data_IF_550320836488
#
_entry.id   IF_550320836488
#
_cell.length_a   1.000
_cell.length_b   1.000
_cell.length_c   1.000
_cell.angle_alpha   90.00
_cell.angle_beta   90.00
_cell.angle_gamma   90.00
#
_symmetry.space_group_name_H-M   'P 1'
#
loop_
_entity.id
_entity.type
_entity.pdbx_description
1 polymer ?
#
# COMPACT_ATOMS: atom_id res chain seq x y z
N UNK A 1 -13.28 -16.75 -3.24
CA UNK A 1 -13.47 -15.39 -3.45
C UNK A 1 -12.36 -15.03 -4.76
N UNK A 2 -13.12 -14.13 -5.88
CA UNK A 2 -12.32 -13.73 -6.71
C UNK A 2 -12.90 -12.31 -7.47
N UNK A 3 -11.77 -11.08 -7.66
CA UNK A 3 -11.78 -10.10 -8.18
C UNK A 3 -13.26 -9.62 -7.43
N UNK A 4 -12.42 -9.19 -6.07
CA UNK A 4 -13.44 -8.46 -4.71
C UNK A 4 -13.42 -7.23 -5.23
N UNK A 5 -12.84 -6.17 -5.83
CA UNK A 5 -12.50 -4.57 -5.96
C UNK A 5 -12.92 -5.06 -7.63
N UNK A 6 -13.94 -4.63 -8.46
CA UNK A 6 -14.20 -4.00 -9.95
C UNK A 6 -13.10 -2.49 -10.11
N UNK A 7 -12.50 -1.96 -9.64
CA UNK A 7 -11.47 -1.35 -10.13
C UNK A 7 -11.26 -0.49 -8.79
N UNK A 8 -10.22 0.34 -9.20
CA UNK A 8 -9.24 1.56 -8.33
C UNK A 8 -10.53 2.31 -7.71
N UNK A 9 -11.25 3.42 -8.18
CA UNK A 9 -11.81 4.16 -7.79
C UNK A 9 -13.11 2.85 -6.35
N UNK A 10 -13.11 1.98 -6.71
CA UNK A 10 -14.13 0.95 -5.57
C UNK A 10 -12.83 0.60 -4.67
N UNK A 11 -11.71 0.09 -4.78
CA UNK A 11 -10.82 -0.34 -3.88
C UNK A 11 -10.60 1.19 -2.75
N UNK A 12 -10.13 2.17 -3.93
CA UNK A 12 -9.67 3.50 -2.33
C UNK A 12 -10.84 4.18 -1.71
N UNK A 13 -12.11 3.71 -2.24
CA UNK A 13 -12.78 4.31 -1.21
C UNK A 13 -12.44 3.47 0.00
N UNK A 14 -12.77 4.30 1.62
CA UNK A 14 -12.69 3.82 2.50
C UNK A 14 -14.29 2.91 2.81
N UNK A 15 -15.41 3.66 2.13
CA UNK A 15 -16.85 3.52 2.44
C UNK A 15 -16.81 1.86 1.90
N UNK A 16 -16.21 1.79 0.50
CA UNK A 16 -16.34 0.89 -0.14
C UNK A 16 -15.38 -0.81 0.53
N UNK A 17 -14.39 -0.67 1.12
CA UNK A 17 -13.76 -1.32 1.37
C UNK A 17 -14.44 -1.73 3.04
N UNK A 18 -14.80 -0.78 3.88
CA UNK A 18 -15.63 -1.48 4.81
C UNK A 18 -16.62 -1.99 4.90
N UNK A 19 -17.44 -1.76 3.98
CA UNK A 19 -19.13 -2.23 3.16
C UNK A 19 -18.04 -4.36 2.54
N UNK A 20 -16.81 -4.05 2.28
CA UNK A 20 -16.54 -5.31 1.51
C UNK A 20 -16.54 -6.37 3.03
N UNK A 21 -15.74 -5.87 3.85
CA UNK A 21 -15.33 -6.13 5.19
C UNK A 21 -16.32 -6.29 5.87
N UNK A 22 -17.39 -6.01 5.98
CA UNK A 22 -18.64 -6.08 6.87
C UNK A 22 -19.51 -7.13 6.07
N UNK A 23 -19.44 -7.09 5.04
CA UNK A 23 -19.74 -8.53 4.30
C UNK A 23 -18.86 -9.88 4.23
N UNK A 24 -17.73 -9.32 4.36
CA UNK A 24 -17.05 -10.70 4.66
C UNK A 24 -16.98 -11.48 6.12
N UNK A 25 -17.29 -10.65 6.99
CA UNK A 25 -17.48 -10.78 8.70
C UNK A 25 -18.97 -11.49 8.84
N UNK A 26 -19.79 -11.00 8.25
CA UNK A 26 -21.46 -11.18 8.37
C UNK A 26 -21.90 -12.27 7.65
N UNK A 27 -21.22 -12.11 6.37
CA UNK A 27 -21.47 -13.11 4.87
C UNK A 27 -21.00 -14.03 4.58
N UNK A 28 -19.62 -14.04 4.60
CA UNK A 28 -18.73 -14.65 3.74
C UNK A 28 -18.43 -16.20 5.52
N UNK A 29 -17.85 -15.06 6.20
CA UNK A 29 -17.26 -16.40 7.45
C UNK A 29 -18.02 -17.06 8.23
N UNK A 30 -19.43 -16.61 8.53
CA UNK A 30 -20.65 -17.30 9.01
C UNK A 30 -21.02 -18.84 8.43
N UNK A 31 -20.78 -18.84 6.42
CA UNK A 31 -21.19 -20.11 5.96
C UNK A 31 -19.75 -20.64 6.44
N UNK A 32 -18.28 -20.18 6.69
CA UNK A 32 -17.04 -21.24 6.92
C UNK A 32 -17.78 -22.63 8.21
N UNK A 33 -17.85 -23.70 8.07
CA UNK A 33 -18.00 -25.11 8.70
C UNK A 33 -16.19 -25.03 9.59
N UNK A 34 -15.92 -26.09 10.68
CA UNK A 34 -14.82 -26.14 11.54
C UNK A 34 -13.80 -26.54 10.67
N UNK A 35 -13.76 -27.50 9.10
CA UNK A 35 -12.89 -27.92 8.40
C UNK A 35 -13.32 -26.96 6.92
N UNK A 36 -13.55 -26.08 7.01
CA UNK A 36 -13.69 -25.52 5.66
C UNK A 36 -12.45 -24.64 5.23
N UNK A 37 -12.24 -24.46 4.20
CA UNK A 37 -10.93 -24.16 3.46
C UNK A 37 -11.33 -22.72 2.85
N UNK A 38 -10.70 -21.30 2.64
CA UNK A 38 -10.91 -20.36 2.23
C UNK A 38 -9.74 -20.36 0.79
N UNK A 39 -10.44 -19.69 -0.32
CA UNK A 39 -9.09 -19.24 -1.25
C UNK A 39 -10.06 -17.80 -1.85
N UNK A 40 -8.99 -17.00 -2.05
CA UNK A 40 -9.24 -15.31 -1.66
C UNK A 40 -8.26 -15.18 -3.16
N UNK A 41 -8.53 -14.96 -4.18
CA UNK A 41 -7.38 -14.65 -5.26
C UNK A 41 -8.33 -13.15 -6.21
N UNK A 42 -7.28 -12.50 -5.83
CA UNK A 42 -7.35 -11.14 -6.54
C UNK A 42 -6.13 -9.86 -6.74
N UNK A 43 -6.20 -9.05 -7.55
CA UNK A 43 -5.07 -8.24 -7.56
C UNK A 43 -5.06 -7.16 -6.31
N UNK A 44 -4.11 -6.70 -5.95
CA UNK A 44 -4.07 -6.02 -4.69
C UNK A 44 -3.93 -4.33 -4.93
N UNK A 45 -4.88 -3.74 -4.63
CA UNK A 45 -5.34 -2.56 -5.37
C UNK A 45 -4.82 -1.40 -3.94
N UNK A 46 -4.72 -1.64 -2.84
CA UNK A 46 -4.55 -0.72 -1.49
C UNK A 46 -4.06 -1.68 -0.77
N UNK A 47 -3.19 -0.83 0.61
CA UNK A 47 -3.07 -1.81 1.59
C UNK A 47 -3.84 -2.45 2.26
N UNK A 48 -5.33 -1.18 2.83
CA UNK A 48 -6.12 -1.97 3.27
C UNK A 48 -7.51 -2.56 2.89
N UNK A 49 -6.94 -3.32 1.54
CA UNK A 49 -7.79 -3.94 1.13
C UNK A 49 -8.62 -5.05 2.12
N UNK A 50 -9.10 -5.93 1.56
CA UNK A 50 -9.79 -6.78 2.32
C UNK A 50 -8.63 -8.05 2.40
N UNK A 51 -7.52 -8.05 1.74
CA UNK A 51 -6.27 -9.45 2.16
C UNK A 51 -5.27 -8.59 2.67
N UNK A 52 -5.55 -7.04 2.83
CA UNK A 52 -4.42 -6.54 3.57
C UNK A 52 -4.86 -6.79 5.39
N UNK A 53 -6.29 -6.40 5.12
CA UNK A 53 -6.88 -6.73 7.00
C UNK A 53 -7.27 -8.12 7.05
N UNK A 54 -6.88 -9.11 6.45
CA UNK A 54 -7.29 -10.20 6.83
C UNK A 54 -5.56 -10.64 7.23
N UNK A 55 -4.69 -10.05 6.93
CA UNK A 55 -2.84 -10.36 7.30
C UNK A 55 -3.19 -9.55 8.21
N UNK A 56 -3.57 -8.06 8.44
CA UNK A 56 -3.25 -7.75 9.99
C UNK A 56 -3.81 -8.25 10.91
N UNK A 57 -5.00 -8.97 10.71
CA UNK A 57 -6.10 -9.05 11.57
C UNK A 57 -5.42 -10.91 11.82
N UNK A 58 -5.32 -11.51 10.90
CA UNK A 58 -4.67 -13.08 11.30
C UNK A 58 -3.06 -13.55 11.07
N UNK A 59 -2.93 -12.92 10.40
CA UNK A 59 -1.26 -12.77 10.37
C UNK A 59 -1.19 -13.76 9.01
N UNK A 60 0.06 -14.29 8.69
CA UNK A 60 0.67 -14.84 7.63
C UNK A 60 0.90 -16.59 8.71
N UNK A 61 0.88 -17.37 7.72
CA UNK A 61 0.78 -18.72 8.10
C UNK A 61 2.72 -19.31 8.63
N UNK A 62 2.49 -19.91 9.91
CA UNK A 62 3.79 -20.15 10.61
C UNK A 62 3.13 -21.35 11.48
N UNK A 63 3.78 -22.75 10.51
CA UNK A 63 3.33 -23.56 11.44
C UNK A 63 4.15 -23.89 12.78
N UNK A 64 4.66 -22.79 13.97
CA UNK A 64 5.00 -23.07 14.79
C UNK A 64 4.15 -21.85 15.52
N UNK A 65 4.40 -20.55 14.94
CA UNK A 65 3.92 -19.25 15.77
C UNK A 65 2.14 -19.30 15.29
N UNK A 66 1.24 -19.45 14.20
CA UNK A 66 0.47 -19.03 14.03
C UNK A 66 0.17 -20.30 12.83
N UNK A 67 -0.59 -21.53 12.92
CA UNK A 67 -0.52 -22.47 12.41
C UNK A 67 -2.66 -21.99 11.59
N UNK A 68 -2.76 -21.13 12.47
CA UNK A 68 -4.23 -20.97 11.53
C UNK A 68 -4.21 -19.25 10.36
N UNK A 69 -3.02 -18.62 10.43
CA UNK A 69 -2.47 -17.79 9.84
C UNK A 69 -2.83 -18.44 8.02
N UNK A 70 -2.44 -17.09 7.06
CA UNK A 70 -2.76 -17.13 5.46
C UNK A 70 -1.28 -17.61 5.04
N UNK A 71 -1.92 -18.83 4.22
CA UNK A 71 -1.08 -18.82 3.55
C UNK A 71 -0.76 -17.92 1.86
N UNK A 72 0.29 -17.05 1.73
CA UNK A 72 -0.09 -16.03 0.96
C UNK A 72 0.82 -16.86 -0.06
N UNK A 73 0.52 -16.44 -1.66
CA UNK A 73 1.28 -16.72 -2.64
C UNK A 73 1.30 -15.52 -3.28
N UNK A 74 2.32 -14.90 -3.87
CA UNK A 74 2.68 -13.48 -4.55
C UNK A 74 3.08 -14.02 -5.88
N UNK A 75 2.65 -13.37 -7.19
CA UNK A 75 3.15 -13.77 -8.47
C UNK A 75 3.56 -12.10 -9.01
N UNK A 76 4.62 -11.67 -7.94
CA UNK A 76 5.45 -10.50 -8.94
C UNK A 76 5.83 -10.58 -10.54
N UNK A 77 5.26 -9.15 -11.04
CA UNK A 77 5.20 -8.98 -12.52
C UNK A 77 6.99 -9.26 -13.07
N UNK A 78 7.72 -8.23 -12.17
CA UNK A 78 8.96 -8.41 -11.92
C UNK A 78 9.59 -9.02 -10.46
N UNK A 79 9.96 -10.37 -10.30
CA UNK A 79 10.97 -11.47 -9.40
C UNK A 79 11.02 -10.60 -8.38
N UNK A 80 11.08 -9.81 -7.14
CA UNK A 80 11.68 -10.00 -6.36
C UNK A 80 12.23 -10.81 -5.15
N UNK A 81 13.50 -11.06 -4.85
CA UNK A 81 14.31 -11.78 -3.64
C UNK A 81 14.28 -13.10 -4.55
N UNK A 82 14.87 -14.02 -3.69
CA UNK A 82 15.18 -15.20 -4.10
C UNK A 82 14.21 -16.23 -4.33
N UNK A 83 14.41 -17.30 -5.27
CA UNK A 83 13.40 -18.34 -5.93
C UNK A 83 12.51 -18.67 -4.32
N UNK A 84 11.61 -19.18 -4.39
CA UNK A 84 10.28 -20.07 -3.47
C UNK A 84 9.79 -21.23 -4.39
N UNK A 85 9.31 -22.15 -3.45
CA UNK A 85 8.90 -22.70 -3.79
C UNK A 85 7.60 -22.86 -4.94
N UNK A 86 6.85 -21.82 -4.84
CA UNK A 86 5.83 -21.34 -5.64
C UNK A 86 6.44 -20.23 -6.62
N UNK A 87 7.44 -20.22 -6.41
CA UNK A 87 7.97 -19.00 -7.27
C UNK A 87 9.51 -18.89 -7.68
N UNK A 88 9.65 -20.25 -8.36
CA UNK A 88 10.92 -20.41 -8.58
C UNK A 88 11.85 -19.72 -9.95
N UNK A 89 11.27 -18.86 -10.28
CA UNK A 89 11.71 -17.47 -10.47
C UNK A 89 13.09 -16.82 -10.11
N UNK A 90 14.21 -16.68 -10.66
CA UNK A 90 15.10 -15.70 -10.53
C UNK A 90 15.24 -14.02 -10.32
N UNK A 91 15.33 -13.64 -9.10
CA UNK A 91 15.31 -12.29 -9.04
C UNK A 91 15.64 -11.47 -10.66
N UNK A 92 14.55 -10.60 -10.83
CA UNK A 92 14.62 -9.78 -11.92
C UNK A 92 14.26 -10.36 -13.24
N UNK A 93 13.29 -11.26 -13.14
CA UNK A 93 12.55 -11.87 -14.34
C UNK A 93 11.30 -11.42 -14.38
N UNK A 94 10.90 -11.60 -15.18
CA UNK A 94 9.54 -11.18 -15.40
C UNK A 94 8.18 -12.20 -15.81
N UNK A 95 7.70 -12.30 -15.12
CA UNK A 95 6.58 -13.32 -14.61
C UNK A 95 6.14 -14.04 -15.96
N UNK A 96 6.06 -13.27 -17.08
CA UNK A 96 5.51 -13.78 -18.62
C UNK A 96 5.73 -12.87 -19.24
N UNK A 97 7.20 -13.02 -19.80
CA UNK A 97 7.81 -12.53 -20.56
C UNK A 97 7.67 -12.55 -22.24
N UNK A 98 7.08 -13.42 -22.59
CA UNK A 98 6.41 -13.48 -24.01
C UNK A 98 4.91 -12.71 -24.22
N UNK A 99 4.35 -12.51 -23.49
CA UNK A 99 3.18 -11.37 -22.88
C UNK A 99 3.38 -9.73 -22.46
N UNK A 100 4.56 -9.64 -21.40
CA UNK A 100 5.08 -8.77 -21.11
C UNK A 100 6.71 -8.69 -20.45
N UNK A 101 7.55 -8.52 -21.53
CA UNK A 101 8.66 -8.01 -21.15
C UNK A 101 9.56 -7.43 -20.09
N UNK A 102 10.37 -7.77 -19.32
CA UNK A 102 11.19 -6.58 -18.68
C UNK A 102 11.07 -4.86 -19.31
N UNK A 103 11.36 -4.81 -20.89
CA UNK A 103 11.50 -3.39 -21.34
C UNK A 103 9.94 -3.01 -20.68
N UNK A 104 9.06 -3.61 -21.49
CA UNK A 104 7.63 -2.95 -21.08
C UNK A 104 7.25 -2.75 -19.92
N UNK A 105 7.29 -3.67 -18.64
CA UNK A 105 7.38 -3.45 -17.56
C UNK A 105 7.86 -2.44 -16.81
N UNK A 106 9.31 -2.10 -17.25
CA UNK A 106 9.74 -1.48 -16.71
C UNK A 106 8.94 0.45 -17.40
N UNK A 107 8.86 0.22 -18.81
CA UNK A 107 8.09 1.43 -19.38
C UNK A 107 7.21 1.82 -18.40
N UNK A 108 5.90 0.45 -17.91
CA UNK A 108 4.64 0.58 -17.35
C UNK A 108 5.69 1.51 -16.04
N UNK A 109 6.17 1.25 -15.25
CA UNK A 109 6.91 1.52 -13.76
C UNK A 109 7.20 2.84 -13.86
N UNK A 110 7.86 3.52 -14.88
CA UNK A 110 8.58 4.92 -15.08
C UNK A 110 7.30 5.73 -15.06
N UNK A 111 6.35 5.34 -16.03
CA UNK A 111 4.97 5.79 -16.15
C UNK A 111 3.92 6.18 -14.89
N UNK A 112 3.83 4.85 -13.89
CA UNK A 112 2.70 4.98 -12.73
C UNK A 112 3.66 4.07 -12.07
N UNK A 113 4.77 4.03 -11.23
CA UNK A 113 5.47 3.59 -10.09
C UNK A 113 4.53 2.96 -8.90
N UNK A 114 3.16 3.90 -8.78
CA UNK A 114 2.35 3.52 -7.93
C UNK A 114 1.33 2.44 -8.12
N UNK A 115 0.97 2.21 -9.25
CA UNK A 115 0.15 1.50 -10.16
C UNK A 115 0.98 0.02 -10.13
N UNK A 116 1.92 0.32 -10.55
CA UNK A 116 2.70 -0.65 -11.14
C UNK A 116 3.71 -1.24 -9.82
N UNK A 117 3.33 -0.58 -8.46
CA UNK A 117 3.93 -1.44 -6.94
C UNK A 117 2.62 -1.88 -6.57
N UNK A 118 1.50 -1.50 -6.60
CA UNK A 118 0.23 -2.05 -6.40
C UNK A 118 -0.41 -3.07 -7.22
N UNK A 119 -0.43 -2.84 -8.45
CA UNK A 119 -1.10 -3.94 -9.42
C UNK A 119 -0.19 -5.29 -9.90
N UNK A 120 1.20 -4.53 -10.57
CA UNK A 120 2.17 -5.36 -10.81
C UNK A 120 2.73 -6.43 -9.70
N UNK A 121 3.60 -5.56 -9.21
CA UNK A 121 4.45 -6.27 -7.59
C UNK A 121 3.22 -6.36 -6.36
N UNK A 122 2.27 -6.64 -6.30
CA UNK A 122 1.40 -6.58 -5.83
C UNK A 122 1.44 -6.38 -4.12
N UNK A 123 2.04 -5.04 -4.08
CA UNK A 123 2.68 -4.73 -3.11
C UNK A 123 2.06 -2.86 -2.60
N UNK A 124 1.24 -2.94 -2.74
CA UNK A 124 0.37 -1.85 -2.46
C UNK A 124 0.85 -0.89 -1.06
N UNK A 125 1.45 0.64 -1.60
CA UNK A 125 2.16 1.18 -1.06
C UNK A 125 0.95 2.54 -0.43
N UNK A 126 0.76 3.31 0.57
CA UNK A 126 0.25 4.34 1.09
C UNK A 126 0.38 5.62 0.30
N UNK A 127 0.00 6.12 -0.81
CA UNK A 127 -0.14 6.97 -1.39
C UNK A 127 0.60 8.51 -0.57
N UNK A 128 0.95 8.41 0.55
CA UNK A 128 1.68 9.54 1.58
C UNK A 128 2.77 9.04 1.14
N UNK A 129 3.66 7.31 1.35
CA UNK A 129 4.77 7.85 1.03
C UNK A 129 5.50 7.91 0.01
N UNK A 130 4.79 7.92 -1.62
CA UNK A 130 4.79 8.19 -2.72
C UNK A 130 5.31 9.86 -3.08
N UNK A 131 4.76 10.95 -2.08
CA UNK A 131 4.21 12.07 -2.49
C UNK A 131 5.33 13.05 -2.69
N UNK A 132 6.25 12.38 -1.70
CA UNK A 132 7.84 13.22 -1.18
C UNK A 132 8.80 12.24 -1.83
N UNK A 133 9.74 12.00 -2.90
CA UNK A 133 10.74 11.06 -3.05
C UNK A 133 11.88 11.22 -2.03
N UNK A 134 12.09 11.97 -1.14
CA UNK A 134 13.31 12.42 -0.21
C UNK A 134 12.33 12.79 1.46
N UNK A 135 11.99 12.14 2.07
CA UNK A 135 11.95 12.44 3.29
C UNK A 135 12.36 13.73 3.74
N UNK A 136 11.83 14.46 4.15
CA UNK A 136 12.21 15.79 5.04
C UNK A 136 12.88 15.23 6.36
N UNK A 137 13.95 16.04 6.19
CA UNK A 137 15.17 16.06 6.43
C UNK A 137 15.30 16.65 8.19
N UNK A 138 14.95 15.93 9.06
CA UNK A 138 15.29 16.02 10.73
C UNK A 138 16.75 17.27 11.19
N UNK A 139 16.26 17.67 12.28
CA UNK A 139 17.24 18.66 12.79
C UNK A 139 16.99 18.88 13.94
N UNK A 140 17.68 18.67 14.11
CA UNK A 140 17.84 18.71 16.16
C UNK A 140 18.35 20.50 16.93
N UNK A 141 18.35 20.71 15.82
CA UNK A 141 19.12 22.80 16.11
C UNK A 141 18.84 23.45 14.79
N UNK A 142 18.24 24.35 15.14
CA UNK A 142 17.26 25.28 13.95
C UNK A 142 18.95 26.18 13.53
N UNK A 143 19.06 26.25 12.55
CA UNK A 143 20.76 26.90 11.74
C UNK A 143 20.37 28.49 12.37
N UNK A 144 21.26 29.09 12.61
CA UNK A 144 21.77 30.39 12.91
C UNK A 144 21.35 31.05 11.61
N UNK A 145 20.88 31.76 11.81
CA UNK A 145 20.16 32.57 10.14
C UNK A 145 19.78 34.02 10.76
N UNK A 146 20.44 34.85 10.21
CA UNK A 146 20.03 36.07 10.29
C UNK A 146 18.55 37.21 9.74
N UNK A 147 18.01 36.11 9.13
CA UNK A 147 16.28 36.41 8.44
C UNK A 147 15.22 35.60 8.98
N UNK A 148 14.97 35.71 9.77
CA UNK A 148 13.58 34.59 10.47
C UNK A 148 12.31 35.37 10.12
N UNK A 149 11.46 34.66 9.68
CA UNK A 149 9.97 34.83 10.30
C UNK A 149 9.14 33.82 10.12
N UNK A 150 8.37 33.80 11.10
CA UNK A 150 7.17 32.81 11.04
C UNK A 150 6.61 32.52 11.12
N UNK A 151 5.87 31.96 9.92
CA UNK A 151 4.38 31.68 9.47
C UNK A 151 3.51 30.82 9.33
N UNK A 152 2.46 30.64 9.14
CA UNK A 152 1.47 29.80 9.44
C UNK A 152 0.75 29.64 8.04
N UNK A 153 0.76 28.17 7.60
CA UNK A 153 -0.05 27.76 6.37
C UNK A 153 -1.60 26.60 6.97
N UNK A 154 -2.53 26.92 7.52
CA UNK A 154 -3.57 26.45 7.70
C UNK A 154 -4.56 26.11 6.22
N UNK A 155 -5.06 24.55 6.32
CA UNK A 155 -5.62 23.78 5.01
C UNK A 155 -7.25 23.71 6.75
N UNK A 156 -8.03 24.46 6.33
CA UNK A 156 -9.31 24.03 6.82
C UNK A 156 -10.02 22.95 6.54
N UNK A 157 -10.11 22.02 7.30
CA UNK A 157 -10.96 20.99 6.65
C UNK A 157 -12.36 21.68 6.49
N UNK A 158 -13.07 21.07 5.27
CA UNK A 158 -14.22 21.22 4.63
C UNK A 158 -15.16 20.05 5.21
N UNK A 159 -16.48 19.98 4.58
CA UNK A 159 -17.43 18.96 5.24
C UNK A 159 -16.83 17.70 4.73
N UNK A 160 -17.14 16.46 5.66
CA UNK A 160 -16.96 14.70 5.60
C UNK A 160 -15.95 14.41 6.06
N UNK A 161 -14.73 13.67 5.68
CA UNK A 161 -13.81 13.06 6.42
C UNK A 161 -12.31 13.73 6.56
N UNK A 162 -12.47 15.17 5.98
CA UNK A 162 -11.21 15.49 6.21
C UNK A 162 -10.71 16.55 7.61
N UNK A 163 -9.64 16.54 7.59
CA UNK A 163 -8.60 17.02 9.11
C UNK A 163 -8.35 18.34 8.67
N UNK A 164 -8.97 19.12 9.50
CA UNK A 164 -7.66 20.25 9.63
C UNK A 164 -6.38 19.95 10.25
N UNK A 165 -5.50 21.39 9.08
CA UNK A 165 -4.21 20.63 8.72
C UNK A 165 -3.32 21.78 9.41
N UNK A 166 -2.36 22.31 10.52
CA UNK A 166 -1.81 23.71 10.44
C UNK A 166 -0.35 23.30 10.49
N UNK A 167 0.33 23.80 10.07
CA UNK A 167 1.57 23.91 10.28
C UNK A 167 2.40 25.29 10.11
N UNK A 168 2.78 25.50 11.11
CA UNK A 168 3.86 26.27 11.66
C UNK A 168 5.22 26.02 11.25
N UNK A 169 5.91 27.31 10.44
CA UNK A 169 6.85 27.39 9.91
C UNK A 169 8.15 27.90 9.65
N UNK A 170 9.24 28.25 10.07
CA UNK A 170 10.29 29.38 10.32
C UNK A 170 10.79 29.75 9.05
N UNK A 171 10.46 30.79 8.50
CA UNK A 171 11.08 31.17 6.66
C UNK A 171 12.66 31.66 6.94
N UNK A 172 13.37 30.95 6.14
CA UNK A 172 14.74 32.10 5.90
C UNK A 172 15.75 31.49 5.05
N UNK A 173 16.55 32.78 4.76
CA UNK A 173 16.95 32.35 3.80
C UNK A 173 18.10 31.28 3.06
N UNK A 174 18.34 30.20 3.84
CA UNK A 174 18.52 28.90 3.62
C UNK A 174 17.25 27.72 3.38
N UNK A 175 16.25 28.38 3.44
CA UNK A 175 14.55 26.95 3.83
C UNK A 175 14.04 27.40 4.93
N UNK A 176 12.88 26.86 4.73
CA UNK A 176 12.15 26.52 5.87
C UNK A 176 12.21 25.60 6.63
N UNK A 177 11.72 25.78 7.69
CA UNK A 177 11.99 24.60 8.90
C UNK A 177 10.67 25.24 9.40
N UNK A 178 10.26 23.15 9.48
CA UNK A 178 8.69 23.28 10.12
C UNK A 178 9.49 23.20 11.70
N UNK A 179 8.39 24.25 12.73
CA UNK A 179 8.75 24.31 13.86
C UNK A 179 7.68 24.09 15.25
#
# INVERSE_FOLDING_TARGET
>A
MDDIYKDAKTAWSAVVREAIEDWYDTVAETRLHNNSQQLIVFTRWHEKDLAGRLLEQQGIYDPVNNPNGWVVVTYQAIKKGAPTEYDPREEGTALWPERHNLEKLEAIRTRNPHVFESLYQQDPKPLQGLMYENPFKEYDILPATKLRKVKNYTDTADEGADFLCSITYLETEIGNFII
#
